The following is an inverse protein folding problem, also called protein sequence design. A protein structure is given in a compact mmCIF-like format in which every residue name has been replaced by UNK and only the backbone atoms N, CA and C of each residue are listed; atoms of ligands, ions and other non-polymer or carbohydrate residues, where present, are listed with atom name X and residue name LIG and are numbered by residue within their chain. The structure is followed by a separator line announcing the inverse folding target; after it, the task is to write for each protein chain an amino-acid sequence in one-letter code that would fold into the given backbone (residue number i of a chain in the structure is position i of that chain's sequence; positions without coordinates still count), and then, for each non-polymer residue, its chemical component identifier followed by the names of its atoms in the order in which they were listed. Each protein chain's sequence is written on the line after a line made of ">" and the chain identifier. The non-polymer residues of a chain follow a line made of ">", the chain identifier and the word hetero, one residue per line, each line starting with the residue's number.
data_IF_510969513761
#
_entry.id   IF_510969513761
#
_cell.length_a   1.000
_cell.length_b   1.000
_cell.length_c   1.000
_cell.angle_alpha   90.00
_cell.angle_beta   90.00
_cell.angle_gamma   90.00
#
_symmetry.space_group_name_H-M   'P 1'
#
loop_
_entity.id
_entity.type
_entity.pdbx_description
1 polymer ?
#
# COMPACT_ATOMS: atom_id res chain seq x y z
N UNK A 1 -26.73 -13.75 -1.64
CA UNK A 1 -25.80 -13.16 -2.26
C UNK A 1 -24.23 -14.11 -2.35
N UNK A 2 -23.90 -14.90 -3.28
CA UNK A 2 -22.38 -14.63 -3.38
C UNK A 2 -21.07 -13.87 -3.18
N UNK A 3 -20.23 -14.26 -2.16
CA UNK A 3 -19.43 -13.59 -1.66
C UNK A 3 -18.64 -12.77 -2.86
N UNK A 4 -18.59 -13.23 -3.82
CA UNK A 4 -18.02 -12.46 -5.14
C UNK A 4 -18.87 -11.74 -5.88
N UNK A 5 -20.10 -11.18 -5.33
CA UNK A 5 -21.40 -9.89 -5.61
C UNK A 5 -21.23 -8.77 -4.62
N UNK A 6 -20.66 -9.07 -3.24
CA UNK A 6 -20.23 -7.82 -2.28
C UNK A 6 -19.37 -7.16 -3.15
N UNK A 7 -19.12 -5.89 -2.54
CA UNK A 7 -17.94 -4.83 -2.78
C UNK A 7 -16.86 -5.42 -2.39
N UNK A 8 -15.73 -5.01 -3.08
CA UNK A 8 -14.65 -5.51 -2.71
C UNK A 8 -13.83 -5.30 -1.15
N UNK A 9 -14.47 -4.20 -0.45
CA UNK A 9 -13.97 -4.04 0.77
C UNK A 9 -14.59 -4.72 2.04
N UNK A 10 -16.11 -5.10 1.51
CA UNK A 10 -16.74 -6.37 2.03
C UNK A 10 -16.13 -7.67 2.14
N UNK A 11 -15.62 -8.07 0.74
CA UNK A 11 -14.97 -9.35 0.71
C UNK A 11 -13.76 -9.62 1.62
N UNK A 12 -13.14 -8.40 1.79
CA UNK A 12 -12.07 -7.66 2.70
C UNK A 12 -12.07 -8.50 3.74
N UNK A 13 -13.05 -9.26 4.54
CA UNK A 13 -14.03 -9.85 5.66
C UNK A 13 -13.93 -11.10 5.91
N UNK A 14 -13.61 -11.61 4.89
CA UNK A 14 -14.27 -13.03 4.34
C UNK A 14 -12.75 -13.33 3.59
N UNK A 15 -11.54 -13.32 3.34
CA UNK A 15 -10.67 -13.72 2.10
C UNK A 15 -11.00 -15.35 1.59
N UNK A 16 -11.36 -15.40 0.67
CA UNK A 16 -10.55 -16.33 -0.55
C UNK A 16 -10.07 -16.80 -1.00
N UNK A 17 -9.00 -17.55 -1.13
CA UNK A 17 -7.60 -17.68 -2.10
C UNK A 17 -7.21 -16.87 -3.14
N UNK A 18 -5.94 -15.96 -2.98
CA UNK A 18 -5.88 -14.81 -3.30
C UNK A 18 -4.62 -14.33 -4.18
N UNK A 19 -3.83 -15.00 -4.29
CA UNK A 19 -2.38 -14.83 -5.14
C UNK A 19 -2.33 -14.78 -6.44
N UNK A 20 -3.47 -15.78 -7.25
CA UNK A 20 -3.38 -15.45 -8.73
C UNK A 20 -3.75 -13.95 -9.38
N UNK A 21 -4.82 -13.84 -8.63
CA UNK A 21 -5.61 -12.66 -8.39
C UNK A 21 -4.59 -11.58 -8.54
N UNK A 22 -3.96 -11.49 -7.71
CA UNK A 22 -3.24 -10.52 -7.01
C UNK A 22 -1.55 -10.13 -8.08
N UNK A 23 -0.97 -11.32 -8.98
CA UNK A 23 -0.35 -11.35 -9.95
C UNK A 23 -1.09 -10.89 -10.66
N UNK A 24 -2.30 -10.98 -11.50
CA UNK A 24 -3.01 -10.34 -12.90
C UNK A 24 -3.47 -8.50 -12.81
N UNK A 25 -3.44 -8.22 -11.15
CA UNK A 25 -3.63 -6.93 -11.31
C UNK A 25 -2.56 -5.97 -11.22
N UNK A 26 -1.19 -7.03 -10.72
CA UNK A 26 -0.17 -6.59 -10.70
C UNK A 26 0.16 -6.10 -12.18
N UNK A 27 0.44 -7.25 -12.90
CA UNK A 27 0.52 -6.95 -14.32
C UNK A 27 -0.19 -5.98 -14.90
N UNK A 28 -1.91 -5.80 -14.79
CA UNK A 28 -2.53 -4.89 -14.91
C UNK A 28 -2.14 -3.43 -15.08
N UNK A 29 -2.12 -3.63 -13.72
CA UNK A 29 -0.93 -1.90 -13.18
C UNK A 29 -0.16 -1.37 -14.14
N UNK A 30 1.00 -2.69 -13.98
CA UNK A 30 1.90 -2.56 -15.25
C UNK A 30 2.01 -1.91 -16.64
N UNK A 31 1.24 -1.85 -17.04
CA UNK A 31 0.54 -1.90 -18.48
C UNK A 31 -0.29 -0.59 -18.75
N UNK A 32 -0.69 -0.08 -17.64
CA UNK A 32 -1.44 1.40 -17.03
C UNK A 32 -0.81 2.60 -16.91
N UNK A 33 0.10 2.70 -17.06
CA UNK A 33 0.84 4.19 -16.46
C UNK A 33 0.12 4.76 -15.39
N UNK A 34 -0.65 5.06 -16.13
CA UNK A 34 -1.82 6.29 -15.87
C UNK A 34 -2.58 6.22 -14.17
N UNK A 35 -2.90 4.85 -14.84
CA UNK A 35 -3.55 4.41 -13.09
C UNK A 35 -2.72 4.38 -12.19
N UNK A 36 -1.43 3.52 -12.62
CA UNK A 36 -0.45 3.50 -11.86
C UNK A 36 0.05 4.90 -11.09
N UNK A 37 -0.10 5.82 -11.90
CA UNK A 37 0.68 6.79 -11.26
C UNK A 37 -0.82 7.62 -10.64
N UNK A 38 -1.87 7.83 -10.53
CA UNK A 38 -3.28 8.17 -10.45
C UNK A 38 -3.29 7.24 -8.77
N UNK A 39 -2.74 6.01 -8.97
CA UNK A 39 -3.31 5.30 -7.34
C UNK A 39 -1.91 5.46 -6.74
N UNK A 40 -0.80 5.44 -6.89
CA UNK A 40 0.27 6.13 -5.96
C UNK A 40 0.10 7.79 -5.44
N UNK A 41 -0.52 8.31 -6.43
CA UNK A 41 -0.73 9.95 -5.69
C UNK A 41 -1.61 9.55 -5.18
N UNK A 42 -2.69 9.06 -4.85
CA UNK A 42 -3.38 8.80 -4.15
C UNK A 42 -3.31 8.04 -2.94
N UNK A 43 -2.79 7.34 -2.94
CA UNK A 43 -1.63 6.49 -1.36
C UNK A 43 -1.36 7.41 -1.04
N UNK A 44 -0.44 8.17 -1.45
CA UNK A 44 0.23 9.61 -1.46
C UNK A 44 -0.43 10.24 -0.19
N UNK A 45 -1.39 11.07 -1.18
CA UNK A 45 -2.13 12.05 -0.46
C UNK A 45 -3.11 11.60 0.86
N UNK A 46 -3.72 10.08 0.75
CA UNK A 46 -4.18 9.70 2.02
C UNK A 46 -3.22 9.28 3.16
N UNK A 47 -1.71 8.85 2.72
CA UNK A 47 -0.73 9.07 3.62
C UNK A 47 -0.67 10.69 4.26
N UNK A 48 -0.52 11.45 3.35
CA UNK A 48 -0.50 12.83 3.93
C UNK A 48 -1.93 12.99 4.62
N UNK A 49 -3.28 13.15 4.85
CA UNK A 49 -4.15 12.93 5.23
C UNK A 49 -4.18 12.67 6.83
N UNK A 50 -3.90 10.91 6.81
CA UNK A 50 -3.86 10.31 7.84
C UNK A 50 -2.69 10.90 8.83
N UNK A 51 -1.21 11.19 8.24
CA UNK A 51 -0.22 12.09 9.37
C UNK A 51 -0.61 13.01 9.88
N UNK A 52 -1.22 14.08 8.91
CA UNK A 52 -1.85 15.27 9.36
C UNK A 52 -3.15 15.70 10.55
N UNK A 53 -3.85 14.26 10.52
CA UNK A 53 -4.98 14.27 11.48
C UNK A 53 -4.18 13.55 12.70
N UNK A 54 -2.97 12.69 12.84
CA UNK A 54 -2.56 12.24 13.87
C UNK A 54 -1.58 13.75 14.38
N UNK A 55 -1.23 14.48 13.65
CA UNK A 55 -0.40 15.30 14.59
C UNK A 55 -1.53 16.92 15.59
N UNK A 56 -2.58 16.25 14.67
CA UNK A 56 -3.51 17.60 15.34
C UNK A 56 -4.42 16.86 16.62
N UNK A 57 -4.44 15.58 16.73
CA UNK A 57 -5.21 14.66 17.32
C UNK A 57 -4.97 14.99 18.91
N UNK A 58 -5.66 15.42 19.45
CA UNK A 58 -5.05 15.08 21.53
C UNK A 58 -5.03 13.97 22.32
N UNK A 59 -6.05 13.16 21.68
CA UNK A 59 -6.42 11.64 22.22
C UNK A 59 -5.12 10.90 21.95
N UNK A 60 -4.45 9.91 22.73
CA UNK A 60 -3.08 9.51 22.27
C UNK A 60 -3.49 7.79 21.67
N UNK A 61 -5.06 7.47 21.89
CA UNK A 61 -5.95 6.08 21.14
C UNK A 61 -5.64 6.79 19.84
N UNK A 62 -6.73 7.61 19.57
CA UNK A 62 -6.98 7.81 18.59
C UNK A 62 -5.65 8.12 17.31
N UNK A 63 -5.04 9.11 17.97
CA UNK A 63 -3.68 9.72 17.30
C UNK A 63 -2.57 8.84 16.63
N UNK A 64 -2.32 7.15 17.74
CA UNK A 64 -1.59 5.76 17.09
C UNK A 64 -2.67 5.47 16.16
N UNK A 65 -4.11 5.06 16.62
CA UNK A 65 -4.90 4.33 15.12
C UNK A 65 -4.23 5.21 13.84
N UNK A 66 -4.51 6.78 14.07
CA UNK A 66 -3.99 7.43 12.38
C UNK A 66 -2.48 7.26 11.98
N UNK A 67 -1.67 7.00 13.07
CA UNK A 67 -0.11 6.81 12.91
C UNK A 67 -0.07 5.09 12.16
N UNK A 68 -1.16 4.10 12.92
CA UNK A 68 -1.04 3.15 12.45
C UNK A 68 -1.81 2.22 11.06
N UNK A 69 -2.79 3.69 10.99
CA UNK A 69 -3.41 3.68 9.58
C UNK A 69 -2.34 4.26 8.41
N UNK A 70 -1.76 5.27 8.76
CA UNK A 70 -0.91 5.72 7.93
C UNK A 70 0.51 5.06 7.67
N UNK A 71 1.19 4.08 8.63
CA UNK A 71 1.81 3.21 8.23
C UNK A 71 1.27 2.12 7.13
N UNK A 72 0.43 1.43 7.70
CA UNK A 72 -0.31 0.26 6.87
C UNK A 72 -0.76 0.81 5.28
N UNK A 73 -0.67 2.30 5.16
CA UNK A 73 -0.78 3.03 3.61
C UNK A 73 0.45 2.87 3.19
N UNK A 74 1.38 3.22 4.05
CA UNK A 74 2.93 2.98 3.24
C UNK A 74 3.45 1.71 3.18
N UNK A 75 3.06 0.99 4.00
CA UNK A 75 3.56 -0.32 3.55
C UNK A 75 2.75 -1.23 2.06
N UNK A 76 1.49 -1.22 1.98
CA UNK A 76 0.70 -1.65 1.26
C UNK A 76 1.38 -0.69 -0.32
N UNK A 77 1.57 0.69 -0.04
CA UNK A 77 2.38 1.35 -1.20
C UNK A 77 3.67 0.89 -1.50
N UNK A 78 4.63 0.47 -0.68
CA UNK A 78 5.90 -0.29 -0.82
C UNK A 78 5.97 -1.51 -1.31
N UNK A 79 4.72 -2.29 -1.06
CA UNK A 79 4.48 -3.39 -1.96
C UNK A 79 3.72 -3.73 -2.72
N UNK A 80 3.23 -2.37 -3.28
CA UNK A 80 2.77 -2.41 -4.87
C UNK A 80 3.95 -1.75 -5.70
N UNK A 81 4.33 -0.70 -5.75
CA UNK A 81 5.39 0.09 -6.64
C UNK A 81 6.99 -0.23 -6.56
N UNK A 82 7.36 -1.01 -5.10
CA UNK A 82 8.75 -1.56 -4.98
C UNK A 82 9.30 -2.15 -5.99
N UNK A 83 10.42 -1.65 -6.37
CA UNK A 83 10.95 -3.10 -7.51
C UNK A 83 11.13 -4.14 -7.08
N UNK A 84 11.01 -5.25 -7.34
CA UNK A 84 11.05 -6.67 -7.18
C UNK A 84 12.59 -7.08 -6.86
N UNK A 85 13.49 -6.56 -6.84
CA UNK A 85 14.72 -6.71 -6.50
C UNK A 85 15.20 -5.45 -5.06
N UNK A 86 15.49 -5.87 -4.17
CA UNK A 86 16.67 -5.03 -3.19
C UNK A 86 17.58 -4.89 -4.32
N UNK A 87 17.86 -3.39 -4.55
CA UNK A 87 19.41 -3.36 -4.91
C UNK A 87 20.14 -4.10 -3.81
N UNK A 88 21.44 -4.68 -4.36
CA UNK A 88 22.69 -5.30 -3.88
C UNK A 88 23.55 -4.29 -3.31
N UNK A 89 22.86 -3.61 -1.83
CA UNK A 89 24.10 -2.70 -1.38
C UNK A 89 25.41 -3.02 -0.94
N UNK A 90 25.94 -4.54 -1.80
CA UNK A 90 27.08 -4.30 -2.29
C UNK A 90 28.10 -3.93 -2.85
N UNK A 91 28.12 -2.20 -2.77
CA UNK A 91 29.08 -1.66 -3.75
C UNK A 91 30.62 -1.95 -2.48
N UNK A 92 31.40 -2.72 -3.02
CA UNK A 92 33.09 -2.96 -2.81
C UNK A 92 33.38 -2.24 -2.80
N UNK A 93 34.01 -2.02 -1.36
CA UNK A 93 34.96 -0.60 -1.02
C UNK A 93 35.93 -1.24 -1.87
N UNK A 94 36.88 -0.23 -2.65
CA UNK A 94 38.11 -0.42 -3.08
C UNK A 94 38.75 -0.61 -1.89
N UNK A 95 39.96 -1.55 -1.64
CA UNK A 95 40.85 -1.76 -0.26
C UNK A 95 41.86 -0.93 -1.05
N UNK A 96 42.17 0.07 -0.36
CA UNK A 96 43.42 1.05 -0.53
C UNK A 96 44.61 0.42 0.51
#
# INVERSE_FOLDING_TARGET
>A
MKLADLPLWVQMCSPTGSQEELTELRISLSHNEQIKSELERFLHAQWCVLNSKARKELDEDIRREYQQAAHAVAEITGMIFSPDRPKPTTGTLPTV
#
